data_IF_793134840052
#
_entry.id   IF_793134840052
#
_cell.length_a   1.000
_cell.length_b   1.000
_cell.length_c   1.000
_cell.angle_alpha   90.00
_cell.angle_beta   90.00
_cell.angle_gamma   90.00
#
_symmetry.space_group_name_H-M   'P 1'
#
loop_
_entity.id
_entity.type
_entity.pdbx_description
1 polymer ?
#
# COMPACT_ATOMS: atom_id res chain seq x y z
N UNK A 1 26.63 -3.37 -5.62
CA UNK A 1 25.40 -3.99 -5.96
C UNK A 1 24.20 -3.87 -4.75
N UNK A 2 22.98 -3.66 -5.45
CA UNK A 2 21.83 -3.11 -4.90
C UNK A 2 21.25 -5.38 -4.08
N UNK A 3 21.26 -5.45 -3.05
CA UNK A 3 20.73 -6.88 -2.80
C UNK A 3 19.21 -6.11 -1.81
N UNK A 4 18.25 -6.83 -2.67
CA UNK A 4 17.15 -6.79 -2.23
C UNK A 4 15.70 -7.05 -2.96
N UNK A 5 14.84 -6.55 -2.18
CA UNK A 5 13.13 -7.03 -3.46
C UNK A 5 13.16 -7.01 -4.44
N UNK A 6 13.72 -5.32 -4.62
CA UNK A 6 13.38 -5.29 -5.73
C UNK A 6 14.20 -5.51 -6.74
N UNK A 7 15.78 -5.91 -6.28
CA UNK A 7 16.87 -7.06 -7.77
C UNK A 7 15.99 -8.32 -7.69
N UNK A 8 15.11 -9.09 -6.90
CA UNK A 8 14.55 -10.09 -7.28
C UNK A 8 13.24 -9.75 -7.61
N UNK A 9 12.99 -9.02 -7.95
CA UNK A 9 11.45 -8.75 -8.67
C UNK A 9 12.21 -8.45 -9.95
N UNK A 10 13.35 -7.79 -10.01
CA UNK A 10 14.18 -6.96 -11.68
C UNK A 10 14.14 -8.54 -12.12
N UNK A 11 14.86 -9.37 -11.48
CA UNK A 11 15.15 -10.67 -11.87
C UNK A 11 14.22 -11.64 -12.98
N UNK A 12 13.03 -11.71 -11.56
CA UNK A 12 11.88 -12.47 -11.68
C UNK A 12 11.23 -11.77 -13.29
N UNK A 13 10.99 -10.68 -13.14
CA UNK A 13 10.12 -9.95 -14.38
C UNK A 13 10.70 -9.81 -15.89
N UNK A 14 12.20 -10.40 -15.59
CA UNK A 14 12.66 -10.62 -17.06
C UNK A 14 12.42 -12.15 -17.61
N UNK A 15 12.23 -12.69 -16.58
CA UNK A 15 12.07 -14.13 -16.72
C UNK A 15 10.93 -14.93 -16.62
N UNK A 16 9.51 -14.06 -16.51
CA UNK A 16 8.35 -13.88 -16.59
C UNK A 16 7.92 -14.09 -18.06
N UNK A 17 6.85 -15.09 -18.44
CA UNK A 17 6.34 -14.80 -19.95
C UNK A 17 4.77 -14.27 -20.34
N UNK A 18 4.44 -14.05 -19.33
CA UNK A 18 3.16 -13.49 -19.25
C UNK A 18 2.79 -12.11 -19.09
N UNK A 19 1.66 -11.28 -19.73
CA UNK A 19 1.49 -9.87 -20.19
C UNK A 19 1.15 -9.02 -18.77
N UNK A 20 0.62 -9.82 -17.54
CA UNK A 20 0.16 -9.45 -16.49
C UNK A 20 1.35 -9.54 -15.46
N UNK A 21 1.77 -8.92 -14.15
CA UNK A 21 2.36 -9.27 -13.28
C UNK A 21 1.31 -9.06 -12.41
N UNK A 22 1.09 -9.96 -10.87
CA UNK A 22 0.36 -9.75 -10.48
C UNK A 22 1.75 -10.31 -8.84
N UNK A 23 2.28 -9.17 -8.35
CA UNK A 23 2.98 -9.20 -6.66
C UNK A 23 2.62 -9.57 -5.98
N UNK A 24 2.83 -10.80 -5.00
CA UNK A 24 2.23 -11.21 -3.63
C UNK A 24 3.57 -11.04 -2.75
N UNK A 25 3.36 -10.14 -1.46
CA UNK A 25 4.90 -10.03 -0.73
C UNK A 25 3.85 -11.40 0.43
N UNK A 26 4.95 -12.26 0.59
CA UNK A 26 4.64 -13.61 1.43
C UNK A 26 3.59 -13.34 3.02
N UNK A 27 3.77 -12.27 3.19
CA UNK A 27 2.72 -11.61 4.38
C UNK A 27 1.36 -11.62 3.37
N UNK A 28 1.36 -11.35 2.54
CA UNK A 28 0.06 -11.01 1.82
C UNK A 28 -0.42 -12.67 0.75
N UNK A 29 -1.75 -12.79 0.95
CA UNK A 29 -2.58 -13.98 0.36
C UNK A 29 -3.27 -12.91 -0.96
N UNK A 30 -2.90 -13.52 -2.02
CA UNK A 30 -4.04 -13.11 -3.47
C UNK A 30 -5.03 -13.80 -3.34
N UNK A 31 -6.11 -13.27 -2.84
CA UNK A 31 -7.27 -14.01 -2.47
C UNK A 31 -8.49 -13.81 -3.44
N UNK A 32 -8.70 -14.74 -4.60
CA UNK A 32 -10.28 -14.64 -5.00
C UNK A 32 -10.89 -15.98 -5.06
N UNK A 33 -12.00 -15.32 -4.66
CA UNK A 33 -13.11 -16.69 -4.26
C UNK A 33 -13.54 -17.20 -5.51
N UNK A 34 -13.37 -16.61 -6.50
CA UNK A 34 -14.46 -17.21 -7.68
C UNK A 34 -13.61 -16.80 -8.80
N UNK A 35 -13.33 -17.86 -9.64
CA UNK A 35 -12.88 -17.85 -11.06
C UNK A 35 -13.27 -15.95 -12.19
N UNK A 36 -14.78 -16.45 -12.08
CA UNK A 36 -15.23 -15.06 -12.74
C UNK A 36 -15.09 -13.69 -12.35
N UNK A 37 -14.92 -13.99 -10.83
CA UNK A 37 -14.95 -12.30 -10.52
C UNK A 37 -13.04 -12.14 -10.70
N UNK A 38 -12.19 -13.36 -10.79
CA UNK A 38 -10.87 -12.79 -11.21
C UNK A 38 -10.99 -12.18 -12.68
N UNK A 39 -11.71 -13.03 -13.67
CA UNK A 39 -11.51 -12.98 -15.10
C UNK A 39 -12.28 -11.77 -15.21
N UNK A 40 -13.41 -10.70 -14.59
CA UNK A 40 -13.89 -9.74 -14.71
C UNK A 40 -12.77 -8.73 -13.99
N UNK A 41 -12.04 -8.92 -12.83
CA UNK A 41 -11.13 -8.06 -12.28
C UNK A 41 -10.15 -7.82 -13.24
N UNK A 42 -9.82 -8.91 -14.40
CA UNK A 42 -8.41 -8.76 -15.25
C UNK A 42 -8.69 -8.46 -16.82
N UNK A 43 -10.13 -8.54 -16.45
CA UNK A 43 -10.88 -7.85 -17.91
C UNK A 43 -10.87 -6.01 -17.98
N UNK A 44 -10.17 -5.19 -16.70
CA UNK A 44 -9.98 -4.09 -17.02
C UNK A 44 -8.57 -3.85 -18.22
N UNK A 45 -8.01 -4.72 -18.05
CA UNK A 45 -6.88 -4.72 -19.09
C UNK A 45 -7.37 -5.09 -20.42
N UNK A 46 -8.42 -5.37 -20.60
CA UNK A 46 -8.95 -5.22 -22.15
C UNK A 46 -8.67 -3.65 -22.79
N UNK A 47 -9.19 -2.30 -21.67
CA UNK A 47 -8.75 -0.90 -22.19
C UNK A 47 -7.23 -0.73 -21.90
N UNK A 48 -6.42 -0.73 -23.29
CA UNK A 48 -5.35 -0.25 -23.47
C UNK A 48 -4.50 0.66 -22.43
N UNK A 49 -5.36 1.18 -21.77
CA UNK A 49 -5.23 2.68 -21.50
C UNK A 49 -5.03 2.47 -20.10
N UNK A 50 -5.12 0.84 -19.44
CA UNK A 50 -5.14 0.44 -17.96
C UNK A 50 -4.31 0.16 -18.00
N UNK A 51 -2.75 1.09 -16.93
CA UNK A 51 -1.69 0.33 -17.28
C UNK A 51 -1.37 -0.36 -15.41
N UNK A 52 -2.37 -0.32 -14.67
CA UNK A 52 -2.30 -1.46 -13.74
C UNK A 52 -3.68 -1.49 -12.67
N UNK A 53 -3.69 -1.94 -11.45
CA UNK A 53 -4.51 -2.69 -10.53
C UNK A 53 -3.97 -1.92 -8.67
N UNK A 54 -4.45 -0.99 -8.28
CA UNK A 54 -3.74 -0.33 -6.85
C UNK A 54 -4.63 -1.16 -6.02
N UNK A 55 -4.03 -1.79 -4.95
CA UNK A 55 -4.69 -2.60 -3.97
C UNK A 55 -3.95 -1.63 -2.81
N UNK A 56 -4.06 -0.48 -2.30
CA UNK A 56 -2.95 0.18 -1.26
C UNK A 56 -2.11 -0.30 -0.31
N UNK A 57 -3.65 -1.44 0.48
CA UNK A 57 -2.79 -2.01 1.80
C UNK A 57 -3.86 -3.36 1.44
N UNK A 58 -2.90 -4.63 1.63
CA UNK A 58 -4.15 -5.59 1.94
C UNK A 58 -5.15 -5.32 3.14
N UNK A 59 -6.55 -6.04 3.15
CA UNK A 59 -7.50 -5.96 3.51
C UNK A 59 -7.05 -6.61 5.14
N UNK A 60 -6.31 -5.97 6.03
CA UNK A 60 -6.45 -6.59 7.37
C UNK A 60 -7.50 -7.54 8.47
N UNK A 61 -8.75 -7.80 7.56
CA UNK A 61 -9.84 -8.92 7.82
C UNK A 61 -9.16 -10.17 8.15
N UNK A 62 -8.49 -10.18 9.48
CA UNK A 62 -8.55 -12.25 9.25
C UNK A 62 -9.86 -12.74 9.90
N UNK A 63 -9.52 -13.86 10.05
CA UNK A 63 -10.65 -14.86 10.23
C UNK A 63 -11.38 -14.80 11.43
N UNK A 64 -10.55 -14.26 12.39
CA UNK A 64 -10.93 -13.78 14.17
C UNK A 64 -11.81 -13.19 14.10
N UNK A 65 -12.68 -13.41 15.36
CA UNK A 65 -13.14 -11.95 16.01
C UNK A 65 -12.42 -10.51 16.64
N UNK A 66 -12.81 -9.36 16.34
CA UNK A 66 -11.92 -8.14 16.61
C UNK A 66 -11.32 -8.14 17.83
N UNK A 67 -11.76 -8.97 18.80
CA UNK A 67 -11.15 -9.02 20.57
C UNK A 67 -10.24 -9.90 20.03
N UNK A 68 -9.83 -10.85 19.49
CA UNK A 68 -8.83 -11.94 19.38
C UNK A 68 -7.47 -11.62 18.98
N UNK A 69 -7.61 -10.29 18.36
CA UNK A 69 -6.33 -10.02 18.04
C UNK A 69 -5.46 -8.84 18.72
N UNK A 70 -4.21 -8.89 18.57
CA UNK A 70 -3.47 -8.11 19.45
C UNK A 70 -3.29 -6.34 19.23
N UNK A 71 -3.64 -5.55 20.66
CA UNK A 71 -3.80 -4.03 20.49
C UNK A 71 -2.92 -3.88 18.72
N UNK A 72 -1.93 -4.13 18.77
CA UNK A 72 -1.10 -3.49 17.60
C UNK A 72 -1.59 -3.80 16.22
N UNK A 73 -2.27 -5.03 16.16
CA UNK A 73 -3.18 -5.52 14.74
C UNK A 73 -4.25 -4.88 14.40
N UNK A 74 -4.90 -4.86 15.72
CA UNK A 74 -6.01 -3.84 15.82
C UNK A 74 -6.20 -2.29 15.02
N UNK A 75 -4.84 -1.50 15.80
CA UNK A 75 -4.30 -0.26 15.20
C UNK A 75 -4.17 -0.28 14.15
N UNK A 76 -3.72 -0.90 13.58
CA UNK A 76 -3.06 -1.24 11.82
C UNK A 76 -4.35 -1.21 11.14
N UNK A 77 -5.34 -2.64 11.46
CA UNK A 77 -6.59 -2.71 10.79
C UNK A 77 -7.40 -1.08 10.63
N UNK A 78 -7.58 -0.72 11.93
CA UNK A 78 -8.14 0.51 11.54
C UNK A 78 -7.78 1.72 10.65
N UNK A 79 -6.05 1.70 11.07
CA UNK A 79 -5.74 2.82 10.50
C UNK A 79 -6.00 2.42 9.04
N UNK A 80 -6.00 1.03 8.59
CA UNK A 80 -5.32 0.60 6.82
C UNK A 80 -6.75 1.15 6.33
N UNK A 81 -7.99 0.84 7.28
CA UNK A 81 -9.44 0.84 7.15
C UNK A 81 -9.40 2.55 6.42
N UNK A 82 -9.11 3.03 7.35
CA UNK A 82 -9.76 4.51 7.47
C UNK A 82 -8.82 5.39 6.21
N UNK A 83 -7.76 4.95 6.24
CA UNK A 83 -6.65 5.31 5.09
C UNK A 83 -7.01 5.09 3.95
N UNK A 84 -7.56 3.92 3.34
CA UNK A 84 -8.23 3.48 2.04
C UNK A 84 -9.19 4.06 1.81
N UNK A 85 -9.92 4.39 2.96
CA UNK A 85 -11.37 4.78 2.45
C UNK A 85 -11.19 6.72 2.23
N UNK A 86 -10.13 7.01 2.94
CA UNK A 86 -9.77 8.22 2.44
C UNK A 86 -9.30 8.59 1.12
N UNK A 87 -8.47 7.25 0.42
CA UNK A 87 -7.55 7.17 -0.62
C UNK A 87 -8.93 7.48 -1.70
N UNK A 88 -9.53 5.95 -1.45
CA UNK A 88 -10.91 5.76 -2.31
C UNK A 88 -11.71 7.04 -2.65
N UNK A 89 -11.98 7.97 -1.66
CA UNK A 89 -12.89 8.90 -1.88
C UNK A 89 -12.21 10.04 -2.92
N UNK A 90 -11.30 10.68 -2.08
CA UNK A 90 -10.62 11.81 -2.39
C UNK A 90 -9.63 11.96 -3.44
N UNK A 91 -8.57 10.82 -3.58
CA UNK A 91 -7.56 10.62 -4.65
C UNK A 91 -8.06 9.43 -6.09
N UNK A 92 -9.07 9.20 -6.24
CA UNK A 92 -9.76 8.98 -7.45
C UNK A 92 -10.92 9.18 -7.40
N UNK A 93 -11.71 9.03 -9.01
CA UNK A 93 -12.42 9.62 -10.14
C UNK A 93 -13.54 8.32 -10.33
N UNK A 94 -14.64 8.37 -10.75
CA UNK A 94 -15.70 7.34 -10.92
C UNK A 94 -15.09 6.87 -12.23
N UNK A 95 -15.64 5.53 -12.75
CA UNK A 95 -14.77 5.24 -13.71
C UNK A 95 -15.65 3.95 -14.42
N UNK A 96 -16.00 3.25 -14.12
CA UNK A 96 -17.28 2.21 -14.17
C UNK A 96 -17.67 1.76 -13.08
N UNK A 97 -18.59 1.25 -12.98
CA UNK A 97 -19.78 0.54 -11.32
C UNK A 97 -18.92 0.11 -10.90
N UNK A 98 -18.36 -0.10 -9.49
CA UNK A 98 -17.65 -0.42 -8.73
C UNK A 98 -16.02 0.06 -8.74
N UNK A 99 -15.73 0.79 -9.50
CA UNK A 99 -14.30 0.86 -10.38
C UNK A 99 -14.22 2.39 -10.17
N UNK A 100 -13.03 2.84 -9.98
CA UNK A 100 -12.27 3.87 -9.47
C UNK A 100 -11.36 4.37 -9.96
N UNK A 101 -11.01 5.57 -11.24
CA UNK A 101 -9.51 5.48 -11.46
C UNK A 101 -8.80 6.64 -10.67
N UNK A 102 -7.78 5.86 -10.17
CA UNK A 102 -6.81 6.77 -9.58
C UNK A 102 -6.29 8.18 -10.24
N UNK A 103 -6.40 9.64 -9.61
CA UNK A 103 -5.83 10.87 -10.16
C UNK A 103 -4.26 11.10 -9.56
N UNK A 104 -4.05 10.60 -8.57
CA UNK A 104 -2.87 10.78 -7.60
C UNK A 104 -2.32 9.71 -7.31
N UNK A 105 -1.47 8.85 -8.17
CA UNK A 105 -0.58 7.39 -7.83
C UNK A 105 0.03 7.40 -6.43
N UNK A 106 0.58 8.66 -5.81
CA UNK A 106 1.31 9.17 -4.85
C UNK A 106 1.32 8.31 -3.47
N UNK A 107 0.11 7.99 -3.46
CA UNK A 107 -0.68 7.00 -2.00
C UNK A 107 -0.92 5.84 -2.48
N UNK A 108 -0.72 5.36 -4.00
CA UNK A 108 -1.35 3.79 -3.72
C UNK A 108 -0.32 2.66 -4.00
N UNK A 109 -0.53 1.83 -4.16
CA UNK A 109 0.62 0.99 -4.18
C UNK A 109 -0.18 -0.28 -5.21
N UNK A 110 0.34 -0.48 -7.05
CA UNK A 110 0.07 -1.03 -7.78
C UNK A 110 0.86 -2.38 -7.38
N UNK A 111 0.18 -3.26 -7.45
CA UNK A 111 1.02 -4.80 -7.36
C UNK A 111 0.02 -5.84 -8.36
N UNK A 112 -0.69 -5.17 -9.30
CA UNK A 112 -1.32 -5.65 -10.32
C UNK A 112 -1.41 -4.83 -12.16
N UNK A 113 -0.40 -4.84 -12.85
CA UNK A 113 0.35 -4.18 -13.65
C UNK A 113 0.44 -4.85 -15.24
N UNK A 114 0.52 -4.22 -15.86
CA UNK A 114 0.93 -4.53 -17.74
C UNK A 114 2.63 -4.81 -17.22
N UNK A 115 3.39 -6.05 -17.56
CA UNK A 115 4.46 -6.04 -17.66
C UNK A 115 5.35 -5.18 -18.39
N UNK A 116 4.73 -4.67 -19.77
CA UNK A 116 5.58 -3.97 -20.36
C UNK A 116 5.53 -2.23 -19.83
N UNK A 117 5.01 -2.07 -18.70
CA UNK A 117 5.17 -0.83 -17.93
C UNK A 117 6.27 -1.02 -16.86
N UNK A 118 7.02 -2.01 -16.71
CA UNK A 118 7.85 -2.10 -15.46
C UNK A 118 9.03 -1.45 -15.97
N UNK A 119 9.29 -0.55 -14.78
CA UNK A 119 10.77 -0.06 -14.39
C UNK A 119 11.84 -0.38 -13.12
N UNK A 120 12.76 -0.52 -13.65
CA UNK A 120 12.98 -1.20 -12.11
C UNK A 120 13.12 -0.27 -11.40
N UNK A 121 13.39 -0.63 -10.08
CA UNK A 121 12.59 0.05 -8.94
C UNK A 121 14.28 0.28 -7.71
N UNK A 122 14.44 1.84 -7.26
CA UNK A 122 14.93 2.35 -7.13
C UNK A 122 15.01 2.34 -5.40
N UNK A 123 13.96 2.13 -4.80
CA UNK A 123 13.92 2.61 -3.07
C UNK A 123 13.28 1.39 -2.51
N UNK A 124 13.46 1.55 -1.17
CA UNK A 124 12.59 0.82 -0.29
C UNK A 124 10.76 1.02 -0.48
N UNK A 125 10.51 1.60 -0.95
CA UNK A 125 8.64 1.61 -1.53
C UNK A 125 9.13 1.29 -3.27
N UNK A 126 8.68 0.37 -3.06
CA UNK A 126 9.19 -0.09 -5.31
C UNK A 126 7.86 0.00 -5.50
N UNK A 127 6.55 -0.44 -4.65
CA UNK A 127 5.01 -0.13 -5.19
C UNK A 127 4.59 1.12 -5.01
N UNK A 128 4.98 1.77 -4.65
CA UNK A 128 4.88 3.24 -4.84
C UNK A 128 5.39 3.91 -5.80
N UNK A 129 7.11 3.74 -6.14
CA UNK A 129 7.42 4.28 -7.15
C UNK A 129 6.62 3.56 -8.57
N UNK A 130 6.31 2.53 -8.71
CA UNK A 130 5.67 1.65 -10.09
C UNK A 130 4.25 2.16 -9.93
N UNK A 131 3.69 2.59 -8.97
CA UNK A 131 2.16 3.26 -9.13
C UNK A 131 2.77 4.91 -9.75
N UNK A 132 3.87 5.28 -9.18
CA UNK A 132 4.01 6.69 -10.33
C UNK A 132 4.55 6.38 -11.56
N UNK A 133 5.47 5.56 -11.91
CA UNK A 133 6.23 5.35 -13.26
C UNK A 133 4.74 4.97 -14.21
N UNK A 134 4.03 3.78 -13.62
CA UNK A 134 2.66 3.63 -14.98
C UNK A 134 1.98 4.90 -15.08
N UNK A 135 1.59 5.68 -13.92
CA UNK A 135 0.86 7.19 -14.32
C UNK A 135 1.57 8.09 -15.28
N UNK A 136 2.77 8.10 -14.93
CA UNK A 136 3.61 9.31 -16.17
C UNK A 136 3.45 8.19 -17.39
N UNK A 137 3.67 7.66 -17.26
CA UNK A 137 3.72 6.95 -18.73
C UNK A 137 2.60 7.16 -19.71
N UNK A 138 1.48 8.06 -18.94
CA UNK A 138 0.43 7.90 -19.71
C UNK A 138 -0.85 6.94 -19.25
N UNK A 139 -0.43 5.91 -18.07
CA UNK A 139 -1.57 5.02 -18.45
C UNK A 139 -2.14 5.46 -17.04
N UNK A 140 -4.19 4.80 -17.06
CA UNK A 140 -4.51 4.84 -15.92
C UNK A 140 -4.47 3.45 -14.75
N UNK A 141 -4.21 3.60 -14.00
CA UNK A 141 -4.41 2.92 -12.94
C UNK A 141 -5.76 2.69 -12.26
N UNK A 142 -5.91 1.97 -11.58
CA UNK A 142 -7.63 1.84 -11.52
C UNK A 142 -7.85 1.06 -9.81
N UNK A 143 -9.32 0.77 -8.86
CA UNK A 143 -9.08 0.22 -7.95
C UNK A 143 -10.85 0.12 -7.29
N UNK A 144 -10.96 -1.68 -7.31
CA UNK A 144 -12.20 -1.31 -6.99
C UNK A 144 -12.91 -1.50 -5.78
N UNK A 145 -14.53 -1.18 -5.62
CA UNK A 145 -14.87 -0.76 -4.52
C UNK A 145 -15.67 -1.69 -3.87
N UNK A 146 -16.12 -2.99 -4.83
CA UNK A 146 -16.35 -4.02 -4.22
C UNK A 146 -15.63 -5.07 -3.89
N UNK A 147 -15.89 -5.33 -2.16
CA UNK A 147 -15.41 -6.64 -1.47
C UNK A 147 -14.74 -7.90 -2.07
N UNK A 148 -16.41 -8.05 -3.31
CA UNK A 148 -15.97 -9.39 -3.81
C UNK A 148 -15.27 -9.83 -5.11
N UNK A 149 -14.34 -8.87 -4.88
CA UNK A 149 -13.42 -8.51 -6.52
C UNK A 149 -11.79 -9.38 -5.76
N UNK A 150 -10.99 -9.96 -6.63
CA UNK A 150 -9.71 -10.50 -5.87
C UNK A 150 -9.17 -9.37 -4.94
N UNK A 151 -8.40 -9.32 -3.95
CA UNK A 151 -7.25 -8.47 -3.29
C UNK A 151 -6.46 -9.42 -2.39
N UNK A 152 -5.69 -8.69 -2.00
CA UNK A 152 -4.56 -8.85 -1.16
C UNK A 152 -5.17 -9.07 0.26
N UNK A 153 -5.25 -10.15 0.89
CA UNK A 153 -5.46 -9.95 2.66
C UNK A 153 -4.31 -10.82 3.14
N UNK A 154 -4.00 -10.14 4.58
CA UNK A 154 -2.74 -10.48 5.24
C UNK A 154 -2.98 -11.78 5.78
N UNK A 155 -1.96 -12.29 6.02
CA UNK A 155 -1.79 -14.18 5.92
C UNK A 155 -1.62 -14.15 8.17
N UNK A 156 -1.05 -12.99 8.35
CA UNK A 156 -0.90 -12.84 9.68
C UNK A 156 -1.95 -12.43 10.22
N UNK A 157 -1.98 -12.74 11.72
CA UNK A 157 -2.93 -12.62 12.82
C UNK A 157 -2.40 -11.77 14.25
N UNK A 158 -0.89 -11.76 14.16
CA UNK A 158 -0.68 -10.50 15.15
C UNK A 158 0.73 -9.58 14.55
N UNK A 159 0.56 -8.74 15.04
CA UNK A 159 1.46 -7.37 14.86
C UNK A 159 2.49 -6.89 16.33
N UNK A 160 3.59 -7.98 16.56
CA UNK A 160 4.59 -7.15 17.86
C UNK A 160 4.62 -5.52 17.40
N UNK A 161 4.63 -5.17 18.77
CA UNK A 161 5.08 -3.64 18.57
C UNK A 161 6.12 -2.52 18.26
N UNK A 162 7.15 -3.63 18.43
CA UNK A 162 8.72 -3.07 18.09
C UNK A 162 8.68 -3.52 16.85
N UNK A 163 7.72 -4.31 15.76
CA UNK A 163 7.94 -4.24 14.71
C UNK A 163 7.23 -3.86 13.67
N UNK A 164 5.83 -3.45 14.30
CA UNK A 164 5.10 -2.51 13.73
C UNK A 164 5.99 -0.87 13.71
N UNK A 165 6.63 -0.43 14.75
CA UNK A 165 7.83 0.40 15.00
C UNK A 165 8.61 0.89 13.62
N UNK A 166 9.48 -0.63 13.90
CA UNK A 166 10.32 -0.72 12.77
C UNK A 166 9.74 -0.16 11.26
N UNK A 167 8.84 -0.79 10.55
CA UNK A 167 8.21 -1.21 9.90
C UNK A 167 8.08 0.73 9.48
N UNK A 168 7.08 1.35 10.26
CA UNK A 168 6.97 3.02 10.45
C UNK A 168 8.22 3.55 10.03
N UNK A 169 9.27 3.37 10.52
CA UNK A 169 10.66 4.27 10.48
C UNK A 169 11.08 3.48 8.83
N UNK A 170 11.17 2.04 8.48
CA UNK A 170 11.23 1.59 7.11
C UNK A 170 10.19 2.50 5.88
N UNK A 171 9.11 2.96 6.21
CA UNK A 171 7.79 3.46 5.54
C UNK A 171 8.28 4.85 5.19
N UNK A 172 8.77 5.92 6.60
CA UNK A 172 9.55 7.09 6.39
C UNK A 172 10.51 6.98 5.42
N UNK A 173 11.54 6.19 5.95
CA UNK A 173 12.89 6.73 4.86
C UNK A 173 12.41 6.03 3.27
N UNK A 174 11.47 5.09 3.18
CA UNK A 174 11.26 5.07 1.53
C UNK A 174 10.30 5.73 0.83
N UNK A 175 9.69 7.20 1.88
CA UNK A 175 9.00 8.02 1.74
C UNK A 175 9.56 9.02 1.54
N UNK A 176 11.24 9.24 2.30
CA UNK A 176 12.12 10.27 2.00
C UNK A 176 13.12 9.86 0.37
N UNK A 177 13.08 8.84 0.21
CA UNK A 177 14.35 8.30 -0.83
C UNK A 177 12.97 8.59 -2.35
N UNK A 178 12.13 8.47 -2.10
CA UNK A 178 11.12 8.78 -3.24
C UNK A 178 10.91 10.01 -3.49
N UNK A 179 10.81 10.54 -2.93
CA UNK A 179 10.92 11.86 -2.68
C UNK A 179 12.45 12.73 -3.31
N UNK A 180 13.44 12.29 -2.86
CA UNK A 180 14.70 13.07 -2.97
C UNK A 180 14.99 12.44 -4.98
N UNK A 181 14.26 11.16 -4.79
CA UNK A 181 15.25 10.40 -6.78
C UNK A 181 13.81 10.78 -7.63
N UNK A 182 12.54 11.17 -7.15
CA UNK A 182 11.59 11.27 -8.51
C UNK A 182 10.63 12.39 -8.06
N UNK A 183 11.24 13.63 -7.65
CA UNK A 183 10.39 14.39 -7.20
C UNK A 183 9.13 14.76 -6.82
N UNK A 184 9.24 13.47 -6.18
CA UNK A 184 7.61 12.92 -5.30
C UNK A 184 7.78 13.57 -4.00
N UNK A 185 6.78 14.94 -4.44
CA UNK A 185 5.93 15.60 -2.94
C UNK A 185 4.71 15.20 -2.73
N UNK A 186 4.54 14.15 -1.73
CA UNK A 186 3.50 14.42 -0.91
C UNK A 186 3.03 15.46 -0.02
N UNK A 187 2.22 15.92 -0.40
CA UNK A 187 1.93 17.61 -0.48
C UNK A 187 1.36 17.28 1.44
N UNK A 188 2.34 17.80 2.47
CA UNK A 188 1.79 17.80 3.82
C UNK A 188 0.02 18.54 4.11
N UNK A 189 0.43 19.95 3.34
CA UNK A 189 -0.94 20.79 3.84
C UNK A 189 -2.15 19.71 2.96
N UNK A 190 -1.90 19.60 1.76
CA UNK A 190 -2.86 19.48 1.02
C UNK A 190 -3.07 17.48 1.00
N UNK A 191 -2.01 17.00 1.60
CA UNK A 191 -2.88 15.28 1.66
C UNK A 191 -2.75 14.72 3.41
N UNK A 192 -1.38 15.18 3.91
CA UNK A 192 -1.27 14.29 5.18
C UNK A 192 -2.59 14.60 6.12
N UNK A 193 -2.64 16.68 6.42
CA UNK A 193 -3.51 17.05 7.59
C UNK A 193 -4.24 16.80 7.73
N UNK A 194 -5.14 16.84 6.01
CA UNK A 194 -6.34 16.25 5.60
C UNK A 194 -6.50 14.52 5.79
N UNK A 195 -5.74 14.02 5.67
CA UNK A 195 -6.00 12.92 5.69
C UNK A 195 -5.78 11.88 7.17
N UNK A 196 -5.00 12.61 7.86
CA UNK A 196 -4.56 12.65 9.48
C UNK A 196 -6.17 12.77 10.08
N UNK A 197 -6.75 14.05 9.76
CA UNK A 197 -7.50 14.80 10.03
C UNK A 197 -9.09 13.83 10.14
N UNK A 198 -8.76 13.36 8.82
CA UNK A 198 -10.05 12.59 8.14
C UNK A 198 -10.07 10.94 8.88
N UNK A 199 -9.04 10.55 9.72
CA UNK A 199 -8.80 9.37 10.02
C UNK A 199 -9.54 9.22 11.62
N UNK A 200 -8.46 10.42 12.35
CA UNK A 200 -8.94 10.94 13.93
C UNK A 200 -9.94 10.83 13.96
N UNK A 201 -11.06 11.91 13.02
CA UNK A 201 -12.26 12.17 13.47
C UNK A 201 -12.88 11.56 13.17
N UNK A 202 -13.07 10.36 12.10
CA UNK A 202 -13.98 8.94 12.01
C UNK A 202 -13.49 8.41 12.88
N UNK A 203 -12.29 8.07 13.36
CA UNK A 203 -12.27 6.43 14.50
C UNK A 203 -12.74 7.46 16.06
N UNK A 204 -12.58 8.30 16.27
CA UNK A 204 -13.68 8.93 17.94
C UNK A 204 -14.92 8.70 17.28
N UNK A 205 -15.35 9.08 16.10
CA UNK A 205 -16.86 9.11 15.98
C UNK A 205 -17.19 7.68 16.10
N UNK A 206 -16.34 6.73 16.18
CA UNK A 206 -16.62 5.46 15.72
C UNK A 206 -16.87 4.49 17.14
N UNK A 207 -16.16 4.90 18.24
CA UNK A 207 -15.70 4.50 19.37
C UNK A 207 -14.38 5.39 20.67
N UNK A 208 -14.66 5.78 21.91
CA UNK A 208 -13.35 6.23 22.15
C UNK A 208 -12.04 5.01 22.56
N UNK A 209 -12.49 3.78 22.36
CA UNK A 209 -11.51 3.24 22.41
C UNK A 209 -10.64 2.77 20.84
N UNK A 210 -11.50 2.96 19.35
CA UNK A 210 -10.82 3.12 18.53
C UNK A 210 -10.05 4.05 18.16
N UNK A 211 -10.72 5.23 18.96
CA UNK A 211 -10.18 6.65 18.91
C UNK A 211 -8.44 6.39 19.28
N UNK A 212 -8.76 5.91 20.70
CA UNK A 212 -7.26 5.78 21.19
C UNK A 212 -6.34 4.75 20.48
N UNK A 213 -6.47 3.97 19.52
CA UNK A 213 -5.65 3.05 19.05
C UNK A 213 -5.29 3.64 17.79
N UNK A 214 -6.43 4.67 17.12
CA UNK A 214 -5.53 5.80 16.06
C UNK A 214 -4.79 6.56 16.37
N UNK A 215 -5.22 7.30 17.65
CA UNK A 215 -4.42 8.25 18.41
C UNK A 215 -2.48 7.83 19.01
N UNK A 216 -3.12 6.47 19.51
CA UNK A 216 -1.65 5.75 19.24
C UNK A 216 -0.75 5.74 18.25
N UNK A 217 -1.47 5.38 17.09
CA UNK A 217 -0.97 4.93 15.53
C UNK A 217 -0.28 6.45 15.12
N UNK A 218 -1.06 6.78 15.33
CA UNK A 218 -0.58 8.88 14.91
C UNK A 218 0.41 8.90 15.55
N UNK A 219 1.12 8.83 17.09
CA UNK A 219 2.29 9.42 17.54
C UNK A 219 2.91 8.44 17.01
N UNK A 220 3.07 7.19 17.31
CA UNK A 220 3.89 6.11 16.46
C UNK A 220 4.37 6.71 15.04
N UNK A 221 3.81 7.07 14.08
CA UNK A 221 3.91 7.43 13.24
C UNK A 221 4.79 8.65 13.01
N UNK A 222 4.35 9.93 13.57
CA UNK A 222 4.88 11.08 13.83
C UNK A 222 6.67 10.24 14.48
N UNK A 223 6.89 9.79 15.74
CA UNK A 223 7.67 9.40 16.39
C UNK A 223 8.81 8.93 14.86
N UNK A 224 8.59 8.12 14.61
CA UNK A 224 9.16 6.75 13.72
C UNK A 224 9.43 7.79 12.03
N UNK A 225 8.67 9.28 11.98
CA UNK A 225 9.45 9.87 11.16
C UNK A 225 10.30 10.95 11.54
N UNK A 226 10.01 11.43 12.68
CA UNK A 226 11.37 12.04 13.28
C UNK A 226 12.91 11.32 13.64
N UNK A 227 12.40 10.24 13.73
CA UNK A 227 13.69 8.49 13.70
C UNK A 227 14.44 8.79 12.60
N UNK A 228 13.26 8.67 11.56
CA UNK A 228 14.21 8.24 10.13
C UNK A 228 15.16 9.45 9.93
N UNK A 229 14.56 10.69 9.70
CA UNK A 229 15.46 11.66 9.76
C UNK A 229 16.95 11.77 10.11
N UNK A 230 17.10 11.29 11.34
CA UNK A 230 18.88 10.70 11.90
C UNK A 230 19.27 9.66 11.33
N UNK A 231 18.51 8.85 10.59
CA UNK A 231 19.06 7.40 9.80
C UNK A 231 19.32 7.41 8.65
N UNK A 232 20.59 7.40 8.19
CA UNK A 232 20.71 6.54 6.88
C UNK A 232 20.97 5.24 6.32
N UNK A 233 20.14 4.94 5.16
CA UNK A 233 19.57 4.00 5.18
C UNK A 233 19.72 3.16 3.88
N UNK A 234 20.16 1.78 3.17
CA UNK A 234 20.51 1.45 2.04
C UNK A 234 19.67 0.20 2.20
N UNK A 235 19.28 0.04 1.00
CA UNK A 235 17.76 -0.97 1.05
C UNK A 235 18.35 -2.10 1.29
N UNK A 236 19.74 -2.84 1.50
CA UNK A 236 19.56 -4.09 2.58
C UNK A 236 19.68 -3.83 3.45
N UNK A 237 20.55 -2.69 4.04
CA UNK A 237 19.57 -2.66 5.93
C UNK A 237 18.34 -2.17 5.98
N UNK A 238 17.54 -1.69 4.95
CA UNK A 238 16.29 -1.75 5.27
C UNK A 238 15.51 -2.76 5.07
N UNK A 239 15.76 -3.59 4.31
CA UNK A 239 15.66 -5.17 4.41
C UNK A 239 15.49 -5.61 5.85
N UNK A 240 16.59 -5.57 6.36
CA UNK A 240 16.59 -6.06 8.46
C UNK A 240 15.86 -6.08 9.22
N UNK A 241 15.04 -4.53 8.76
CA UNK A 241 14.32 -3.78 9.39
C UNK A 241 12.89 -4.14 9.06
N UNK A 242 12.34 -5.19 8.07
CA UNK A 242 10.95 -5.78 7.92
C UNK A 242 10.46 -6.65 9.40
N UNK A 243 9.23 -6.62 9.25
CA UNK A 243 8.85 -7.43 10.59
C UNK A 243 8.90 -8.79 10.54
N UNK A 244 9.54 -9.08 11.35
CA UNK A 244 9.82 -10.56 11.78
C UNK A 244 8.67 -11.03 12.82
N UNK A 245 7.28 -11.07 11.89
CA UNK A 245 5.93 -11.38 12.10
C UNK A 245 5.88 -12.84 12.18
#
# INVERSE_FOLDING_TARGET
>A
MRSGKPAVIDKLIKESKGDIIIIQDSDWKFNFNNEFKLKEFLSVFDDPSVGGIAESFPVEMGKKKFSEYNFTYQMVLYSSFFWLKYQKNNLTKPWKKDIRKVNNPSMFLTNVFRKKLYKKNFTLGDDFERSVDIFNSGYSIVIFLDKKFPRMICTYNLIKFKDFFKQKIRTAIARKQLSNKRNFEINLINYYLPAIWFIFSRAWKKSFYIGFLITTWIILTLLADIISKFRKMDTKSGWKLRAER
#
